data_IF_294627542739
#
_entry.id   IF_294627542739
#
_cell.length_a   1.000
_cell.length_b   1.000
_cell.length_c   1.000
_cell.angle_alpha   90.00
_cell.angle_beta   90.00
_cell.angle_gamma   90.00
#
_symmetry.space_group_name_H-M   'P 1'
#
loop_
_entity.id
_entity.type
_entity.pdbx_description
1 polymer ?
#
# COMPACT_ATOMS: atom_id res chain seq x y z
N UNK A 1 39.20 61.69 52.36
CA UNK A 1 41.07 60.68 51.90
C UNK A 1 41.27 60.01 53.02
N UNK A 2 40.91 59.07 53.35
CA UNK A 2 41.98 57.90 53.00
C UNK A 2 41.79 57.02 52.67
N UNK A 3 42.90 56.05 51.57
CA UNK A 3 42.95 54.79 51.34
C UNK A 3 42.37 53.84 51.15
N UNK A 4 41.79 52.95 50.05
CA UNK A 4 41.82 51.56 49.83
C UNK A 4 42.03 50.52 50.65
N UNK A 5 41.26 49.35 51.05
CA UNK A 5 42.57 48.10 50.81
C UNK A 5 41.44 46.69 50.06
N UNK A 6 42.51 46.37 48.93
CA UNK A 6 41.96 45.29 47.75
C UNK A 6 41.31 44.19 48.96
N UNK A 7 40.63 43.25 47.95
CA UNK A 7 40.16 41.85 48.61
C UNK A 7 39.48 40.90 47.70
N UNK A 8 40.40 39.81 47.24
CA UNK A 8 40.00 39.21 45.80
C UNK A 8 38.90 38.79 45.76
N UNK A 9 38.45 38.32 44.81
CA UNK A 9 37.54 37.15 44.54
C UNK A 9 37.66 35.88 44.61
N UNK A 10 37.29 34.79 45.30
CA UNK A 10 37.31 33.57 45.02
C UNK A 10 36.08 33.11 44.56
N UNK A 11 36.85 32.57 43.20
CA UNK A 11 36.21 31.79 42.23
C UNK A 11 35.62 30.03 43.25
N UNK A 12 34.77 29.91 43.78
CA UNK A 12 33.96 28.61 44.09
C UNK A 12 33.75 28.10 42.96
N UNK A 13 34.26 26.83 42.52
CA UNK A 13 33.91 26.05 41.46
C UNK A 13 32.94 24.87 42.29
N UNK A 14 31.70 24.71 41.53
CA UNK A 14 30.69 24.28 42.21
C UNK A 14 30.73 23.25 40.82
N UNK A 15 30.84 21.84 41.24
CA UNK A 15 30.95 20.97 40.57
C UNK A 15 29.56 20.20 40.78
N UNK A 16 28.47 20.58 39.51
CA UNK A 16 27.37 19.73 39.57
C UNK A 16 27.20 18.31 38.99
N UNK A 17 27.09 17.43 40.26
CA UNK A 17 27.68 15.75 39.80
C UNK A 17 25.63 15.68 39.17
N UNK A 18 25.63 15.48 38.15
CA UNK A 18 24.67 14.92 37.18
C UNK A 18 24.80 13.53 37.79
N UNK A 19 23.58 12.80 38.32
CA UNK A 19 23.42 11.83 39.09
C UNK A 19 22.31 11.43 37.54
N UNK A 20 23.09 10.64 36.39
CA UNK A 20 22.29 9.99 35.80
C UNK A 20 22.06 8.88 36.29
N UNK A 21 20.15 8.98 36.24
CA UNK A 21 19.34 8.07 36.95
C UNK A 21 19.25 7.28 35.60
N UNK A 22 19.65 6.15 35.45
CA UNK A 22 19.31 5.05 34.68
C UNK A 22 18.28 4.58 35.10
N UNK A 23 16.98 4.96 34.18
CA UNK A 23 16.04 4.28 34.25
C UNK A 23 16.00 2.90 33.43
N UNK A 24 15.72 1.77 34.16
CA UNK A 24 15.99 0.92 33.01
C UNK A 24 14.71 0.79 32.21
N UNK A 25 14.82 1.06 30.98
CA UNK A 25 13.62 0.97 30.13
C UNK A 25 12.81 -0.31 30.68
N UNK A 26 11.61 0.15 30.90
CA UNK A 26 10.53 -0.88 31.52
C UNK A 26 10.11 -1.07 30.04
N UNK A 27 10.01 -2.32 30.26
CA UNK A 27 9.39 -3.00 29.42
C UNK A 27 7.56 -2.73 29.53
N UNK A 28 7.34 -1.87 28.92
CA UNK A 28 5.96 -1.85 28.31
C UNK A 28 5.48 -3.35 28.61
N UNK A 29 4.56 -2.81 29.69
CA UNK A 29 3.92 -4.15 29.97
C UNK A 29 2.60 -4.47 28.64
N UNK A 30 2.53 -5.76 28.27
CA UNK A 30 2.01 -6.11 26.71
C UNK A 30 0.68 -5.35 26.86
N UNK A 31 -0.13 -4.73 26.24
CA UNK A 31 -1.56 -5.14 26.50
C UNK A 31 -2.17 -6.17 26.30
N UNK A 32 -2.72 -6.39 27.83
CA UNK A 32 -3.97 -7.48 28.10
C UNK A 32 -5.19 -7.79 27.72
N UNK A 33 -5.09 -8.98 27.05
CA UNK A 33 -6.23 -8.88 25.79
C UNK A 33 -6.96 -9.67 26.51
N UNK A 34 -8.71 -9.35 26.39
CA UNK A 34 -9.78 -10.79 26.82
C UNK A 34 -9.80 -11.42 25.97
N UNK A 35 -9.71 -11.20 24.83
CA UNK A 35 -9.87 -12.18 23.59
C UNK A 35 -9.29 -11.64 22.43
N UNK A 36 -9.20 -12.56 21.26
CA UNK A 36 -8.63 -11.88 20.16
C UNK A 36 -9.19 -10.85 19.54
N UNK A 37 -8.30 -9.78 19.57
CA UNK A 37 -8.14 -8.75 18.56
C UNK A 37 -7.81 -8.53 16.96
N UNK A 38 -8.83 -8.16 16.11
CA UNK A 38 -8.30 -8.60 14.52
C UNK A 38 -8.19 -7.36 14.37
N UNK A 39 -6.87 -6.61 13.45
CA UNK A 39 -6.60 -5.36 12.68
C UNK A 39 -5.82 -5.75 11.50
N UNK A 40 -6.67 -5.20 10.25
CA UNK A 40 -6.36 -5.08 9.18
C UNK A 40 -5.71 -3.83 8.51
N UNK A 41 -4.74 -3.56 8.04
CA UNK A 41 -4.99 -2.73 7.16
C UNK A 41 -3.91 -3.36 5.62
N UNK A 42 -4.66 -2.23 4.51
CA UNK A 42 -4.23 -2.79 3.01
C UNK A 42 -3.94 -1.62 2.23
N UNK A 43 -3.84 -1.50 0.99
CA UNK A 43 -3.85 -0.89 0.00
C UNK A 43 -4.60 -0.82 -1.19
N UNK A 44 -5.76 -0.29 -1.41
CA UNK A 44 -6.15 -0.37 -3.22
C UNK A 44 -5.24 0.61 -4.36
N UNK A 45 -4.61 0.26 -5.12
CA UNK A 45 -4.43 1.22 -6.28
C UNK A 45 -5.29 1.11 -7.58
N UNK A 46 -5.20 2.05 -7.95
CA UNK A 46 -6.02 2.30 -9.44
C UNK A 46 -5.74 3.50 -10.09
N UNK A 47 -5.40 3.82 -11.67
CA UNK A 47 -5.36 5.05 -12.51
C UNK A 47 -6.23 5.26 -12.68
N UNK A 48 -6.90 6.76 -12.59
CA UNK A 48 -7.85 7.86 -13.36
C UNK A 48 -7.27 7.90 -14.90
N UNK A 49 -8.05 7.72 -15.21
CA UNK A 49 -8.58 7.80 -16.87
C UNK A 49 -8.73 9.46 -16.89
N UNK A 50 -9.27 9.72 -18.58
CA UNK A 50 -9.26 10.76 -18.81
C UNK A 50 -10.59 11.77 -17.84
N UNK A 51 -11.74 10.78 -17.33
CA UNK A 51 -12.92 11.14 -16.81
C UNK A 51 -12.48 11.05 -15.67
N UNK A 52 -11.20 10.65 -14.91
CA UNK A 52 -11.39 10.83 -13.65
C UNK A 52 -11.37 9.16 -12.69
N UNK A 53 -12.34 8.10 -13.79
CA UNK A 53 -12.61 7.04 -13.58
C UNK A 53 -11.00 6.02 -13.30
N UNK A 54 -11.84 5.04 -12.49
CA UNK A 54 -10.09 3.96 -12.59
C UNK A 54 -10.05 3.43 -14.39
N UNK A 55 -9.01 3.40 -14.79
CA UNK A 55 -9.03 2.58 -15.83
C UNK A 55 -8.58 1.26 -15.90
N UNK A 56 -8.57 -0.25 -17.01
CA UNK A 56 -8.13 -1.06 -16.54
C UNK A 56 -6.58 -0.94 -16.86
N UNK A 57 -5.55 -1.92 -16.34
CA UNK A 57 -4.35 -1.97 -17.06
C UNK A 57 -4.02 -3.24 -16.89
N UNK A 58 -2.56 -3.77 -16.90
CA UNK A 58 -1.51 -4.70 -16.83
C UNK A 58 -0.15 -3.95 -16.00
N UNK A 59 -0.36 -4.85 -15.33
CA UNK A 59 1.43 -4.49 -14.10
C UNK A 59 2.17 -5.62 -14.65
N UNK A 60 3.05 -4.97 -15.94
CA UNK A 60 3.68 -5.59 -16.41
C UNK A 60 5.02 -6.27 -15.73
N UNK A 61 5.39 -5.27 -14.76
CA UNK A 61 5.88 -4.92 -13.67
C UNK A 61 5.59 -5.24 -12.35
N UNK A 62 5.72 -6.48 -11.60
CA UNK A 62 4.94 -6.65 -10.08
C UNK A 62 4.30 -7.98 -9.68
N UNK A 63 5.63 -9.00 -10.28
CA UNK A 63 5.32 -10.20 -9.40
C UNK A 63 6.60 -10.24 -8.94
N UNK A 64 7.55 -9.98 -8.76
CA UNK A 64 9.25 -9.94 -8.29
C UNK A 64 9.44 -9.50 -7.44
N UNK A 65 8.48 -8.92 -6.39
CA UNK A 65 8.79 -7.96 -5.03
C UNK A 65 8.77 -8.44 -3.78
N UNK A 66 7.66 -9.69 -4.05
CA UNK A 66 7.45 -10.64 -3.04
C UNK A 66 8.55 -11.63 -2.16
N UNK A 67 8.54 -11.90 -1.22
CA UNK A 67 9.57 -13.55 -0.94
C UNK A 67 9.20 -14.15 -1.76
N UNK A 68 10.11 -15.40 -2.12
CA UNK A 68 10.07 -16.88 -2.82
C UNK A 68 9.07 -17.49 -1.42
N UNK A 69 9.00 -17.67 -0.54
CA UNK A 69 8.02 -18.16 0.71
C UNK A 69 6.57 -17.82 0.36
N UNK A 70 6.26 -17.07 -0.41
CA UNK A 70 4.78 -16.22 -0.59
C UNK A 70 4.22 -17.16 -1.98
N UNK A 71 2.74 -17.97 -1.39
CA UNK A 71 2.34 -18.67 -2.21
C UNK A 71 1.19 -17.70 -3.24
N UNK A 72 1.20 -18.70 -4.60
CA UNK A 72 1.01 -17.55 -5.73
C UNK A 72 -0.41 -18.71 -6.46
N UNK A 73 -1.45 -17.91 -7.25
CA UNK A 73 -2.56 -18.58 -7.71
C UNK A 73 -1.69 -19.45 -8.79
N UNK A 74 -2.09 -20.49 -8.94
CA UNK A 74 -1.36 -21.67 -10.28
C UNK A 74 0.15 -21.72 -10.25
N UNK A 75 0.95 -20.41 -10.60
CA UNK A 75 1.98 -20.21 -11.02
C UNK A 75 2.19 -18.67 -10.64
N UNK A 76 4.00 -18.51 -10.27
CA UNK A 76 4.94 -17.23 -9.89
C UNK A 76 4.38 -16.53 -11.37
N UNK A 77 4.16 -15.28 -10.92
CA UNK A 77 3.80 -14.51 -12.36
C UNK A 77 2.10 -14.69 -12.73
N UNK A 78 1.52 -14.96 -12.37
CA UNK A 78 -0.12 -15.11 -12.71
C UNK A 78 -0.42 -13.75 -12.41
N UNK A 79 -0.24 -12.83 -11.83
CA UNK A 79 -0.55 -11.33 -11.64
C UNK A 79 -0.20 -10.54 -12.74
N UNK A 80 0.96 -11.13 -13.49
CA UNK A 80 1.48 -10.53 -14.36
C UNK A 80 0.34 -10.33 -16.00
N UNK A 81 -0.30 -11.24 -16.25
CA UNK A 81 -1.28 -11.35 -16.85
C UNK A 81 -2.43 -11.17 -16.68
N UNK A 82 -3.29 -10.92 -15.52
CA UNK A 82 -4.28 -10.37 -15.58
C UNK A 82 -4.52 -8.92 -15.15
N UNK A 83 -5.83 -8.91 -15.90
CA UNK A 83 -6.33 -7.21 -16.17
C UNK A 83 -7.46 -7.25 -15.07
N UNK A 84 -7.10 -5.87 -15.06
CA UNK A 84 -8.57 -5.12 -13.63
C UNK A 84 -8.43 -3.71 -13.85
N UNK A 85 -9.45 -2.84 -12.88
CA UNK A 85 -9.38 -1.65 -12.81
C UNK A 85 -8.60 -1.30 -10.94
N UNK A 86 -8.56 -2.52 -10.11
CA UNK A 86 -8.29 -2.03 -8.57
C UNK A 86 -6.42 -3.51 -8.63
N UNK A 87 -5.48 -2.84 -8.24
CA UNK A 87 -5.13 -3.76 -7.52
C UNK A 87 -4.99 -3.55 -6.04
N UNK A 88 -5.08 -4.76 -4.92
CA UNK A 88 -4.71 -4.89 -4.02
C UNK A 88 -3.87 -5.35 -3.43
N UNK A 89 -2.85 -5.03 -2.95
CA UNK A 89 -1.57 -5.00 -2.87
C UNK A 89 -0.83 -5.79 -1.86
N UNK A 90 -1.22 -5.15 -0.55
CA UNK A 90 -0.49 -6.01 0.68
C UNK A 90 -1.18 -5.67 1.73
N UNK A 91 -3.16 -6.19 1.98
CA UNK A 91 -3.28 -6.26 2.76
C UNK A 91 -2.77 -7.67 4.05
N UNK A 92 -2.85 -7.20 5.43
CA UNK A 92 -2.10 -7.97 6.24
C UNK A 92 -3.24 -8.02 7.61
N UNK A 93 -3.66 -9.06 8.03
CA UNK A 93 -4.65 -9.49 9.14
C UNK A 93 -3.80 -9.93 10.32
N UNK A 94 -3.25 -8.95 11.12
CA UNK A 94 -3.23 -9.05 12.27
C UNK A 94 -4.24 -9.44 13.30
N UNK A 95 -3.62 -10.71 14.36
CA UNK A 95 -4.10 -11.08 15.78
C UNK A 95 -3.58 -10.85 16.76
N UNK A 96 -4.08 -9.98 17.98
CA UNK A 96 -3.76 -9.77 19.62
C UNK A 96 -4.43 -11.18 20.39
N UNK A 97 -3.60 -11.20 20.67
CA UNK A 97 -3.80 -12.14 22.06
C UNK A 97 -3.51 -12.36 23.41
N UNK A 98 -3.80 -12.02 24.45
CA UNK A 98 -2.76 -13.09 25.61
C UNK A 98 -3.19 -14.20 25.62
N UNK A 99 -3.69 -14.74 25.47
CA UNK A 99 -3.89 -16.79 25.37
C UNK A 99 -3.61 -17.03 24.11
N UNK A 100 -3.06 -18.31 24.23
CA UNK A 100 -3.00 -19.26 22.94
C UNK A 100 -4.50 -19.23 22.29
N UNK A 101 -4.89 -19.48 21.28
CA UNK A 101 -6.17 -19.70 20.81
C UNK A 101 -6.35 -20.13 19.16
N UNK A 102 -7.07 -20.40 19.00
CA UNK A 102 -7.29 -20.94 17.38
C UNK A 102 -8.72 -20.04 16.74
N UNK A 103 -8.42 -19.93 15.74
CA UNK A 103 -9.69 -18.85 14.95
C UNK A 103 -9.52 -19.85 13.43
N UNK A 104 -10.69 -19.51 12.38
CA UNK A 104 -10.73 -19.89 11.18
C UNK A 104 -11.04 -18.45 10.42
N UNK A 105 -10.63 -18.35 9.33
CA UNK A 105 -10.54 -17.10 8.97
C UNK A 105 -11.12 -17.23 6.93
N UNK A 106 -11.85 -16.34 7.11
CA UNK A 106 -12.48 -16.61 5.75
C UNK A 106 -12.11 -14.83 5.05
N UNK A 107 -11.76 -14.31 4.23
CA UNK A 107 -11.98 -13.48 3.01
C UNK A 107 -12.39 -13.78 1.79
N UNK A 108 -13.42 -12.82 1.31
CA UNK A 108 -14.01 -12.34 -0.40
C UNK A 108 -13.48 -11.36 -0.36
N UNK A 109 -13.49 -11.37 -2.09
CA UNK A 109 -13.13 -10.63 -2.73
C UNK A 109 -14.20 -10.22 -4.04
N UNK A 110 -14.87 -8.62 -4.02
CA UNK A 110 -15.73 -8.70 -4.54
C UNK A 110 -15.20 -8.15 -6.45
N UNK A 111 -16.06 -9.17 -7.10
CA UNK A 111 -14.99 -8.84 -8.62
C UNK A 111 -14.08 -9.18 -8.49
N UNK A 112 -12.87 -9.80 -7.87
CA UNK A 112 -11.97 -9.94 -7.55
C UNK A 112 -11.22 -11.71 -7.53
N UNK A 113 -9.90 -12.04 -7.78
CA UNK A 113 -8.93 -12.48 -7.70
C UNK A 113 -7.95 -12.72 -6.22
N UNK A 114 -7.79 -13.68 -5.56
CA UNK A 114 -6.48 -13.90 -4.84
C UNK A 114 -5.67 -14.25 -5.31
N UNK A 115 -4.05 -13.57 -5.83
CA UNK A 115 -3.31 -14.10 -6.43
C UNK A 115 -1.96 -14.10 -5.83
N UNK A 116 -2.49 -13.72 -4.60
CA UNK A 116 -0.45 -14.18 -3.67
C UNK A 116 -1.07 -14.06 -2.50
N UNK A 117 -0.81 -14.87 -1.41
CA UNK A 117 -0.61 -15.02 -0.13
C UNK A 117 0.13 -15.91 0.67
N UNK A 118 0.16 -15.64 2.22
CA UNK A 118 1.06 -16.05 3.11
C UNK A 118 0.35 -16.21 4.25
N UNK A 119 0.77 -17.23 5.34
CA UNK A 119 0.54 -19.10 5.16
C UNK A 119 -0.37 -19.34 4.16
N UNK A 120 0.05 -20.55 4.04
CA UNK A 120 -0.66 -21.43 3.15
C UNK A 120 -2.10 -21.41 3.62
N UNK A 121 -2.84 -21.41 2.45
CA UNK A 121 -4.21 -21.01 2.75
C UNK A 121 -5.25 -22.76 2.39
N UNK A 122 -6.07 -22.87 2.59
CA UNK A 122 -6.69 -24.28 3.12
C UNK A 122 -7.73 -24.08 1.73
N UNK A 123 -8.86 -22.72 1.39
CA UNK A 123 -8.66 -22.71 0.30
C UNK A 123 -8.77 -21.33 -0.19
N UNK A 124 -8.24 -21.41 -2.02
CA UNK A 124 -8.31 -20.26 -2.64
C UNK A 124 -9.61 -20.40 -3.85
N UNK A 125 -10.54 -19.52 -3.85
CA UNK A 125 -11.23 -19.74 -4.63
C UNK A 125 -11.31 -18.64 -5.86
N UNK A 126 -11.75 -18.91 -7.40
CA UNK A 126 -12.41 -19.67 -7.69
C UNK A 126 -11.32 -21.15 -8.14
N UNK A 127 -11.05 -22.37 -7.48
CA UNK A 127 -9.81 -23.42 -7.65
C UNK A 127 -10.22 -23.80 -9.42
N UNK A 128 -11.09 -23.37 -10.23
CA UNK A 128 -11.18 -23.55 -11.95
C UNK A 128 -11.50 -22.74 -12.56
N UNK A 129 -11.35 -22.43 -13.79
CA UNK A 129 -11.47 -21.90 -15.59
C UNK A 129 -11.80 -20.50 -15.20
N UNK A 130 -10.81 -20.19 -14.87
CA UNK A 130 -10.57 -17.93 -14.89
C UNK A 130 -9.30 -18.33 -16.02
N UNK A 131 -9.73 -18.83 -17.42
CA UNK A 131 -8.87 -18.34 -19.20
C UNK A 131 -9.40 -17.02 -19.74
N UNK A 132 -8.15 -16.31 -20.00
CA UNK A 132 -8.62 -14.96 -20.40
C UNK A 132 -7.70 -13.96 -19.40
N UNK A 133 -6.52 -13.43 -19.47
CA UNK A 133 -6.28 -12.44 -18.87
C UNK A 133 -7.18 -11.34 -18.31
N UNK A 134 -8.19 -10.84 -18.29
CA UNK A 134 -9.53 -10.03 -17.88
C UNK A 134 -10.26 -10.61 -17.10
N UNK A 135 -10.52 -9.58 -15.61
CA UNK A 135 -11.61 -10.13 -14.81
C UNK A 135 -12.65 -9.60 -15.58
N UNK A 136 -12.99 -8.87 -16.87
CA UNK A 136 -13.80 -8.06 -17.31
C UNK A 136 -15.26 -9.13 -17.59
N UNK A 137 -14.97 -10.85 -17.65
CA UNK A 137 -15.45 -11.31 -18.09
C UNK A 137 -16.17 -11.75 -16.54
N UNK A 138 -17.94 -11.94 -16.44
CA UNK A 138 -18.39 -12.19 -15.30
C UNK A 138 -17.78 -13.67 -15.08
N UNK A 139 -17.00 -13.69 -13.53
CA UNK A 139 -16.69 -14.96 -13.26
C UNK A 139 -17.02 -14.89 -11.60
N UNK A 140 -17.13 -15.69 -10.68
CA UNK A 140 -17.65 -15.90 -9.36
C UNK A 140 -16.63 -14.93 -8.63
N UNK A 141 -17.13 -14.38 -7.55
CA UNK A 141 -16.17 -13.58 -6.83
C UNK A 141 -14.82 -14.68 -6.00
N UNK A 142 -13.93 -13.71 -5.87
CA UNK A 142 -12.82 -15.00 -4.89
C UNK A 142 -13.09 -14.73 -3.92
N UNK A 143 -12.01 -15.80 -2.86
CA UNK A 143 -12.04 -15.50 -1.71
C UNK A 143 -10.67 -16.62 -1.64
N UNK A 144 -10.28 -16.41 -0.09
CA UNK A 144 -9.41 -17.24 0.67
C UNK A 144 -9.63 -17.25 1.81
N UNK A 145 -9.30 -18.58 2.73
CA UNK A 145 -9.93 -19.39 3.92
C UNK A 145 -8.70 -19.63 4.37
N UNK A 146 -8.58 -19.61 5.66
CA UNK A 146 -7.64 -20.51 6.29
C UNK A 146 -8.46 -20.96 7.44
N UNK A 147 -8.64 -22.52 7.74
CA UNK A 147 -9.64 -22.89 9.01
C UNK A 147 -9.45 -23.28 10.03
N UNK A 148 -7.75 -23.28 10.27
CA UNK A 148 -7.14 -23.32 11.78
C UNK A 148 -6.14 -22.46 11.61
N UNK A 149 -5.92 -20.74 11.97
CA UNK A 149 -4.93 -19.99 12.38
C UNK A 149 -5.00 -19.90 14.07
N UNK A 150 -3.15 -20.51 14.41
CA UNK A 150 -3.04 -20.53 15.51
C UNK A 150 -2.77 -19.42 16.45
N UNK A 151 -3.23 -18.41 17.07
CA UNK A 151 -2.45 -17.48 17.22
C UNK A 151 -1.95 -17.78 18.97
N UNK A 152 -0.28 -17.45 19.02
CA UNK A 152 0.51 -17.88 20.33
C UNK A 152 1.39 -16.66 20.12
N UNK A 153 1.04 -16.22 21.63
CA UNK A 153 2.12 -14.73 22.10
C UNK A 153 3.07 -15.28 22.85
N UNK A 154 3.04 -17.07 23.43
CA UNK A 154 4.46 -17.58 23.76
C UNK A 154 5.08 -18.23 22.86
N UNK A 155 5.35 -18.07 21.43
CA UNK A 155 6.24 -18.98 20.80
C UNK A 155 7.70 -18.20 20.47
N UNK A 156 8.43 -18.90 20.53
CA UNK A 156 9.93 -18.63 19.39
C UNK A 156 9.59 -18.05 18.26
N UNK A 157 10.02 -16.74 17.78
CA UNK A 157 9.22 -16.22 16.94
C UNK A 157 10.64 -16.93 15.65
N UNK A 158 10.06 -17.86 14.39
CA UNK A 158 11.11 -17.98 13.50
C UNK A 158 10.69 -18.19 12.10
N UNK A 159 10.06 -16.88 11.75
CA UNK A 159 9.51 -16.35 10.52
C UNK A 159 10.57 -16.47 9.38
N UNK A 160 10.18 -16.80 8.15
CA UNK A 160 10.98 -17.01 7.17
C UNK A 160 11.15 -15.59 6.45
N UNK A 161 12.43 -15.66 6.49
CA UNK A 161 13.24 -14.69 6.12
C UNK A 161 14.69 -14.71 4.91
N UNK A 162 14.32 -13.87 3.66
CA UNK A 162 14.77 -13.85 2.55
C UNK A 162 16.75 -13.02 3.15
N UNK A 163 17.64 -12.78 1.95
CA UNK A 163 19.06 -11.94 2.84
C UNK A 163 18.33 -10.79 1.94
N UNK A 164 17.91 -10.44 0.79
CA UNK A 164 17.86 -9.51 0.49
C UNK A 164 16.58 -8.33 1.13
N UNK A 165 16.88 -6.95 1.46
CA UNK A 165 15.86 -5.97 1.52
C UNK A 165 14.24 -6.07 1.02
N UNK A 166 13.64 -6.51 1.51
CA UNK A 166 12.27 -7.11 1.26
C UNK A 166 11.03 -5.57 1.84
N UNK A 167 9.62 -5.29 1.43
CA UNK A 167 9.69 -4.42 1.83
C UNK A 167 8.49 -5.12 2.24
N UNK A 168 7.55 -6.67 2.31
CA UNK A 168 7.31 -7.03 2.32
C UNK A 168 7.53 -7.44 4.42
N UNK A 169 8.84 -7.50 4.75
CA UNK A 169 9.31 -7.41 5.97
C UNK A 169 9.22 -5.96 7.03
N UNK A 170 8.60 -4.81 6.20
CA UNK A 170 8.24 -3.79 7.09
C UNK A 170 6.84 -4.15 8.14
N UNK A 171 6.12 -4.74 7.29
CA UNK A 171 4.56 -5.31 8.02
C UNK A 171 5.15 -5.93 9.25
N UNK A 172 6.59 -7.28 9.22
CA UNK A 172 6.32 -7.61 10.73
C UNK A 172 6.82 -6.60 11.81
N UNK A 173 6.99 -5.35 11.41
CA UNK A 173 7.05 -4.05 12.61
C UNK A 173 6.33 -3.77 13.48
N UNK A 174 5.52 -4.81 14.07
CA UNK A 174 4.29 -4.84 14.82
C UNK A 174 4.55 -5.06 16.03
N UNK A 175 3.70 -5.13 17.08
CA UNK A 175 3.55 -5.87 18.48
C UNK A 175 2.57 -6.89 18.60
N UNK A 176 1.87 -7.31 16.77
CA UNK A 176 1.05 -8.38 16.49
C UNK A 176 1.55 -9.88 17.50
N UNK A 177 0.34 -10.70 17.90
CA UNK A 177 0.56 -11.80 18.38
C UNK A 177 1.06 -13.08 16.84
N UNK A 178 2.08 -13.61 17.02
CA UNK A 178 2.53 -14.66 16.09
C UNK A 178 1.44 -15.67 15.65
N UNK A 179 1.29 -15.92 14.51
CA UNK A 179 0.59 -17.02 14.22
C UNK A 179 1.15 -18.21 13.32
N UNK A 180 0.62 -19.43 13.51
CA UNK A 180 0.99 -20.78 13.44
C UNK A 180 0.01 -21.22 12.76
N UNK A 181 0.44 -22.01 11.38
CA UNK A 181 -0.54 -22.21 10.42
C UNK A 181 0.13 -23.83 10.00
N UNK A 182 -0.79 -24.92 10.22
CA UNK A 182 -0.21 -25.81 9.62
C UNK A 182 -0.07 -26.36 7.89
N UNK A 183 0.33 -26.97 7.65
CA UNK A 183 0.76 -26.97 6.09
C UNK A 183 0.71 -28.38 5.80
N UNK A 184 0.77 -29.11 4.16
CA UNK A 184 1.46 -30.24 4.22
C UNK A 184 3.23 -30.48 3.51
N UNK A 185 3.74 -29.31 3.91
CA UNK A 185 5.26 -28.97 4.08
C UNK A 185 5.39 -28.63 5.12
N UNK A 186 4.95 -28.51 6.36
CA UNK A 186 5.15 -28.23 7.71
C UNK A 186 4.04 -27.23 8.28
N UNK A 187 4.71 -26.65 9.47
CA UNK A 187 4.25 -25.55 10.24
C UNK A 187 4.78 -24.19 9.83
N UNK A 188 4.05 -22.53 9.56
CA UNK A 188 4.43 -21.86 9.06
C UNK A 188 4.19 -20.78 9.67
N UNK A 189 4.86 -19.86 10.14
CA UNK A 189 4.70 -18.97 11.10
C UNK A 189 4.88 -17.57 10.54
N UNK A 190 4.60 -16.80 11.08
CA UNK A 190 4.06 -15.30 10.66
C UNK A 190 3.41 -14.50 11.46
N UNK A 191 3.49 -12.94 11.52
CA UNK A 191 2.75 -11.92 12.30
C UNK A 191 1.41 -12.00 11.63
N UNK A 192 1.32 -12.12 10.82
CA UNK A 192 -0.28 -11.85 10.17
C UNK A 192 -0.35 -12.69 8.83
N UNK A 193 -1.67 -12.63 8.32
CA UNK A 193 -2.43 -13.07 7.41
C UNK A 193 -2.01 -11.94 6.61
N UNK A 194 -1.35 -12.48 4.66
CA UNK A 194 -1.15 -11.32 3.89
C UNK A 194 -2.34 -12.38 2.94
N UNK A 195 -2.76 -11.40 1.82
CA UNK A 195 -3.21 -11.71 1.04
C UNK A 195 -3.18 -10.67 -0.17
N UNK A 196 -2.88 -10.85 -1.02
CA UNK A 196 -3.01 -9.79 -2.19
C UNK A 196 -4.21 -10.39 -3.45
N UNK A 197 -4.25 -9.32 -4.41
CA UNK A 197 -5.26 -9.29 -5.61
C UNK A 197 -5.31 -8.39 -7.01
N UNK A 198 -6.22 -8.84 -8.01
CA UNK A 198 -6.64 -7.79 -8.27
C UNK A 198 -8.31 -7.90 -8.41
N UNK A 199 -8.54 -6.48 -9.10
CA UNK A 199 -10.54 -6.51 -9.02
C UNK A 199 -10.98 -5.61 -10.21
N UNK A 200 -12.27 -5.51 -10.54
CA UNK A 200 -12.76 -4.77 -11.14
C UNK A 200 -13.93 -4.16 -10.66
N UNK A 201 -13.81 -4.04 -9.30
CA UNK A 201 -15.48 -3.14 -8.67
C UNK A 201 -14.58 -1.76 -8.85
N UNK A 202 -15.64 -1.20 -8.64
CA UNK A 202 -15.57 0.16 -8.57
C UNK A 202 -15.22 0.54 -7.26
N UNK A 203 -13.87 1.83 -7.43
CA UNK A 203 -13.57 2.63 -6.20
C UNK A 203 -14.99 4.08 -5.72
N UNK A 204 -14.55 4.14 -4.94
CA UNK A 204 -15.48 5.26 -4.33
C UNK A 204 -15.30 6.24 -4.76
N UNK A 205 -14.19 6.93 -5.69
CA UNK A 205 -14.47 8.08 -5.86
C UNK A 205 -13.51 8.53 -7.10
N UNK A 206 -13.98 9.52 -8.31
CA UNK A 206 -12.76 9.94 -9.31
C UNK A 206 -12.36 11.17 -8.82
N UNK A 207 -11.33 11.12 -9.72
CA UNK A 207 -10.17 12.52 -9.72
C UNK A 207 -9.88 13.00 -11.29
N UNK A 208 -9.92 13.99 -11.63
CA UNK A 208 -9.72 14.89 -12.84
C UNK A 208 -8.81 16.00 -12.95
N UNK A 209 -8.23 16.57 -13.64
CA UNK A 209 -7.23 17.00 -13.62
C UNK A 209 -8.46 18.17 -14.57
N UNK A 210 -8.39 19.74 -13.30
CA UNK A 210 -9.03 20.65 -14.40
C UNK A 210 -8.14 21.79 -15.08
N UNK A 211 -8.39 22.67 -16.00
CA UNK A 211 -7.40 23.21 -16.87
C UNK A 211 -6.35 23.98 -15.79
N UNK A 212 -6.91 24.60 -15.36
CA UNK A 212 -6.13 25.32 -14.15
C UNK A 212 -5.06 24.67 -12.84
N UNK A 213 -4.72 23.36 -13.00
CA UNK A 213 -4.26 22.74 -12.27
C UNK A 213 -4.70 21.72 -11.14
N UNK A 214 -5.75 22.44 -10.40
CA UNK A 214 -5.96 21.82 -9.40
C UNK A 214 -6.76 20.28 -9.85
N UNK A 215 -6.91 19.24 -8.70
CA UNK A 215 -7.39 17.90 -8.92
C UNK A 215 -8.65 18.23 -8.45
N UNK A 216 -10.28 18.03 -9.50
CA UNK A 216 -11.47 18.28 -9.22
C UNK A 216 -11.76 16.68 -8.83
N UNK A 217 -11.93 16.50 -7.45
CA UNK A 217 -12.09 14.93 -6.84
C UNK A 217 -13.53 15.18 -6.71
N UNK A 218 -14.39 13.63 -6.81
CA UNK A 218 -15.37 13.26 -6.62
C UNK A 218 -16.01 11.91 -5.89
N UNK A 219 -16.54 11.93 -4.62
CA UNK A 219 -17.07 11.28 -3.84
C UNK A 219 -18.33 10.41 -4.50
N UNK A 220 -18.26 9.26 -5.27
CA UNK A 220 -19.42 8.30 -5.92
C UNK A 220 -19.65 6.95 -4.53
N UNK A 221 -18.64 7.09 -3.43
CA UNK A 221 -19.80 6.36 -2.42
C UNK A 221 -21.05 6.91 -1.83
N UNK A 222 -21.30 6.05 -0.47
CA UNK A 222 -22.65 6.51 0.27
C UNK A 222 -21.75 7.23 1.17
N UNK A 223 -20.82 6.68 1.55
CA UNK A 223 -20.22 7.21 2.87
C UNK A 223 -18.97 8.69 2.62
N UNK A 224 -18.86 9.22 3.59
CA UNK A 224 -17.90 10.34 3.70
C UNK A 224 -16.50 9.83 3.67
N UNK A 225 -15.41 9.98 2.52
CA UNK A 225 -14.24 9.68 2.73
C UNK A 225 -13.25 10.59 3.33
N UNK A 226 -12.66 10.19 4.54
CA UNK A 226 -11.94 10.41 5.77
C UNK A 226 -11.01 11.31 5.91
N UNK A 227 -10.29 10.93 5.04
CA UNK A 227 -8.81 12.01 4.29
C UNK A 227 -8.67 11.64 2.88
N UNK A 228 -8.05 13.08 2.32
CA UNK A 228 -7.25 12.62 0.92
C UNK A 228 -5.97 13.67 0.97
N UNK A 229 -5.40 12.89 -0.02
CA UNK A 229 -3.46 13.54 0.14
C UNK A 229 -3.34 13.63 -1.47
N UNK A 230 -3.17 15.06 -1.68
CA UNK A 230 -2.57 15.08 -3.26
C UNK A 230 -1.25 15.54 -3.02
N UNK A 231 -0.63 13.92 -3.73
CA UNK A 231 0.83 14.00 -3.88
C UNK A 231 1.78 14.37 -4.96
N UNK A 232 2.78 14.77 -5.45
CA UNK A 232 3.58 14.84 -6.93
C UNK A 232 4.63 14.88 -6.14
N UNK A 233 5.93 13.93 -7.06
CA UNK A 233 7.22 14.02 -6.88
C UNK A 233 7.55 14.02 -8.75
N UNK A 234 8.71 14.73 -8.61
CA UNK A 234 9.77 14.87 -9.32
C UNK A 234 10.94 15.02 -9.23
N UNK A 235 11.64 13.86 -9.68
CA UNK A 235 13.06 13.64 -9.25
C UNK A 235 13.14 13.47 -7.52
N UNK A 236 14.15 14.77 -7.48
CA UNK A 236 14.28 14.85 -5.28
C UNK A 236 13.23 15.95 -4.95
N UNK A 237 12.36 16.79 -6.02
CA UNK A 237 11.36 17.51 -5.83
C UNK A 237 9.72 16.63 -5.04
N UNK A 238 9.54 16.96 -4.02
CA UNK A 238 8.72 16.64 -3.21
C UNK A 238 7.27 17.76 -2.76
N UNK A 239 5.93 17.09 -2.65
CA UNK A 239 4.86 18.15 -2.64
C UNK A 239 3.79 17.12 -2.18
N UNK A 240 3.73 17.69 -1.31
CA UNK A 240 1.97 17.30 -0.99
C UNK A 240 0.73 18.28 -0.27
N UNK A 241 -0.50 18.20 -0.32
CA UNK A 241 -1.44 18.55 0.46
C UNK A 241 -2.58 17.83 0.87
N UNK A 242 -2.66 18.22 1.84
CA UNK A 242 -3.88 17.45 2.15
C UNK A 242 -5.41 17.95 1.99
N UNK A 243 -5.98 17.40 1.82
CA UNK A 243 -7.35 17.83 1.20
C UNK A 243 -8.81 17.84 2.29
N UNK A 244 -8.51 16.74 3.21
CA UNK A 244 -9.41 16.71 4.78
C UNK A 244 -10.54 16.08 4.07
N UNK A 245 -11.54 15.74 4.65
CA UNK A 245 -12.43 14.68 4.53
C UNK A 245 -13.27 15.06 3.33
N UNK A 246 -13.98 14.37 2.69
CA UNK A 246 -14.46 14.16 1.11
C UNK A 246 -15.84 13.87 0.98
N UNK A 247 -16.85 14.72 1.84
CA UNK A 247 -18.52 13.93 1.14
C UNK A 247 -18.57 14.09 -0.23
N UNK A 248 -18.84 14.91 -0.74
CA UNK A 248 -19.24 15.00 -2.25
C UNK A 248 -17.83 15.40 -3.35
N UNK A 249 -17.70 16.27 -3.23
CA UNK A 249 -16.82 16.88 -4.17
C UNK A 249 -15.55 18.09 -3.21
N UNK A 250 -13.85 17.90 -4.24
CA UNK A 250 -13.39 19.07 -3.23
C UNK A 250 -12.63 19.16 -4.75
N UNK A 251 -11.94 20.83 -4.54
CA UNK A 251 -10.77 20.70 -5.51
C UNK A 251 -9.66 21.12 -4.63
N UNK A 252 -8.81 20.38 -4.97
CA UNK A 252 -7.14 20.22 -4.33
C UNK A 252 -6.01 20.97 -5.71
N UNK A 253 -6.04 22.32 -4.59
CA UNK A 253 -4.47 22.71 -5.61
C UNK A 253 -3.50 22.03 -5.32
N UNK A 254 -2.56 22.04 -6.48
CA UNK A 254 -1.37 21.60 -6.67
C UNK A 254 -0.29 21.82 -5.61
N UNK A 255 0.54 20.86 -5.17
CA UNK A 255 1.14 21.07 -3.61
C UNK A 255 2.71 22.09 -4.17
N UNK A 256 2.89 22.79 -3.41
CA UNK A 256 4.01 22.89 -3.61
C UNK A 256 5.21 21.97 -3.40
N UNK A 257 6.21 21.92 -4.45
CA UNK A 257 6.83 20.72 -4.31
C UNK A 257 8.88 20.90 -3.37
N UNK A 258 8.20 21.16 -2.03
CA UNK A 258 9.16 21.80 -0.95
C UNK A 258 9.10 20.98 0.25
N UNK A 259 8.38 19.48 -0.19
CA UNK A 259 8.19 18.77 1.27
C UNK A 259 8.98 17.93 1.10
N UNK A 260 8.99 16.98 2.55
CA UNK A 260 9.82 15.93 2.10
C UNK A 260 8.85 14.45 2.44
N UNK A 261 9.64 13.58 2.11
CA UNK A 261 8.91 12.14 2.30
C UNK A 261 9.01 11.80 3.76
N UNK A 262 9.40 12.21 4.54
CA UNK A 262 9.65 11.79 6.19
C UNK A 262 8.47 12.80 6.96
N UNK A 263 8.16 13.54 6.31
CA UNK A 263 7.12 14.77 6.83
C UNK A 263 5.73 14.03 6.68
N UNK A 264 5.29 13.84 5.54
CA UNK A 264 4.45 13.17 4.80
C UNK A 264 4.10 11.90 5.33
N UNK A 265 4.91 10.84 5.44
CA UNK A 265 4.80 9.68 6.31
C UNK A 265 4.67 9.82 7.59
N UNK A 266 4.77 10.90 8.24
CA UNK A 266 4.76 11.20 10.14
C UNK A 266 3.12 11.65 10.01
N UNK A 267 2.47 12.05 8.94
CA UNK A 267 1.24 12.77 9.21
C UNK A 267 0.13 11.63 8.47
N UNK A 268 0.68 11.06 7.91
CA UNK A 268 0.07 9.67 7.01
C UNK A 268 -0.10 8.66 8.63
N UNK A 269 0.77 8.22 9.21
CA UNK A 269 0.61 7.66 10.08
C UNK A 269 -0.17 8.00 11.39
N UNK A 270 -0.36 9.38 11.69
CA UNK A 270 -1.34 10.02 12.76
C UNK A 270 -2.71 10.04 11.84
N UNK A 271 -2.70 9.96 10.31
CA UNK A 271 -4.24 9.88 10.04
C UNK A 271 -4.87 8.31 10.17
N UNK A 272 -3.43 7.40 9.92
CA UNK A 272 -3.83 5.98 10.19
C UNK A 272 -4.28 5.45 11.43
N UNK A 273 -3.54 6.34 12.83
CA UNK A 273 -3.69 6.22 14.05
C UNK A 273 -5.03 6.18 14.23
N UNK A 274 -5.40 7.97 13.96
CA UNK A 274 -6.65 8.52 14.01
C UNK A 274 -8.15 7.48 13.23
N UNK A 275 -7.72 6.26 12.22
CA UNK A 275 -8.54 5.65 11.82
C UNK A 275 -8.56 4.31 12.33
N UNK A 276 -7.81 4.29 13.82
CA UNK A 276 -8.12 2.92 14.35
C UNK A 276 -6.55 2.41 14.30
N UNK A 277 -5.88 2.38 13.53
CA UNK A 277 -4.65 1.61 13.37
C UNK A 277 -3.89 1.52 14.85
N UNK A 278 -3.52 0.65 15.66
CA UNK A 278 -2.02 1.05 16.73
C UNK A 278 -0.75 1.88 15.88
N UNK A 279 0.01 2.89 16.49
CA UNK A 279 1.03 3.16 15.97
C UNK A 279 1.93 2.50 15.25
N UNK A 280 2.58 1.45 15.81
CA UNK A 280 3.53 0.50 14.97
C UNK A 280 2.84 -0.17 13.98
N UNK A 281 1.26 -0.34 13.90
CA UNK A 281 0.25 -1.31 12.40
C UNK A 281 0.69 0.53 11.63
N UNK A 282 0.47 1.60 12.06
CA UNK A 282 0.50 2.56 11.19
C UNK A 282 1.95 2.96 10.51
N UNK A 283 2.86 2.96 11.56
CA UNK A 283 4.34 2.58 11.15
C UNK A 283 4.45 1.96 9.89
N UNK A 284 4.35 0.25 10.56
CA UNK A 284 4.55 -0.59 9.54
C UNK A 284 3.90 -0.37 8.20
N UNK A 285 2.82 -0.18 8.32
CA UNK A 285 2.12 0.23 6.80
C UNK A 285 2.61 1.08 5.84
N UNK A 286 3.51 2.50 6.39
CA UNK A 286 4.01 3.40 6.10
C UNK A 286 5.63 3.43 5.35
N UNK A 287 6.23 1.86 6.29
CA UNK A 287 7.28 1.77 5.96
C UNK A 287 7.10 0.30 4.66
N UNK A 288 6.11 -0.53 4.91
CA UNK A 288 6.01 -1.15 3.53
C UNK A 288 5.97 -0.74 2.31
N UNK A 289 5.16 0.65 1.88
CA UNK A 289 4.60 1.34 0.93
C UNK A 289 5.75 2.82 0.32
N UNK A 290 6.18 2.94 1.86
CA UNK A 290 7.19 4.45 1.28
C UNK A 290 7.68 3.93 0.20
N UNK A 291 8.25 3.15 -0.53
CA UNK A 291 9.12 2.74 -2.17
C UNK A 291 8.22 2.99 -2.90
N UNK A 292 7.08 2.75 -2.79
CA UNK A 292 5.61 3.11 -3.76
C UNK A 292 4.68 3.92 -3.50
N UNK A 293 4.47 4.41 -2.81
CA UNK A 293 3.58 5.51 -2.47
C UNK A 293 3.83 6.33 -3.14
N UNK A 294 5.43 6.97 -2.17
CA UNK A 294 6.20 8.12 -2.73
C UNK A 294 7.29 8.18 -4.03
N UNK A 295 6.63 7.04 -5.11
CA UNK A 295 7.76 6.89 -6.00
C UNK A 295 7.85 8.28 -7.11
N UNK A 296 8.17 8.27 -8.48
CA UNK A 296 7.62 9.60 -9.42
C UNK A 296 6.77 9.20 -9.80
N UNK A 297 6.12 10.75 -10.05
CA UNK A 297 4.50 11.26 -10.64
C UNK A 297 3.98 11.71 -9.43
N UNK A 298 2.02 11.39 -9.95
CA UNK A 298 0.86 12.16 -9.24
C UNK A 298 0.43 11.41 -9.10
N UNK A 299 -0.23 11.16 -7.91
CA UNK A 299 -1.65 10.39 -7.07
C UNK A 299 -2.19 11.54 -6.18
N UNK A 300 -3.35 10.44 -5.93
CA UNK A 300 -4.57 11.06 -5.04
C UNK A 300 -4.13 9.70 -3.88
N UNK A 301 -3.82 9.94 -2.50
CA UNK A 301 -3.97 9.14 -1.68
C UNK A 301 -5.36 9.37 -1.28
N UNK A 302 -6.00 8.51 0.12
CA UNK A 302 -6.78 8.41 0.13
C UNK A 302 -7.27 7.36 1.37
N UNK A 303 -8.00 7.82 2.28
CA UNK A 303 -8.80 6.73 3.52
C UNK A 303 -10.00 5.85 2.85
N UNK A 304 -9.98 5.09 2.79
CA UNK A 304 -11.18 4.18 1.98
C UNK A 304 -12.17 3.67 2.86
N UNK A 305 -13.42 4.23 2.75
CA UNK A 305 -14.51 3.97 4.28
C UNK A 305 -14.58 2.70 4.31
N UNK A 306 -14.75 2.45 5.78
CA UNK A 306 -14.79 1.00 6.07
C UNK A 306 -16.13 0.18 5.59
N UNK A 307 -16.64 0.84 5.76
CA UNK A 307 -17.99 0.12 5.30
C UNK A 307 -17.80 -0.22 3.44
N UNK A 308 -17.16 0.83 2.56
CA UNK A 308 -16.59 -0.09 1.21
C UNK A 308 -15.75 -0.72 1.67
N UNK A 309 -15.07 -1.27 2.45
CA UNK A 309 -14.15 -2.08 2.26
C UNK A 309 -14.97 -3.16 2.78
N UNK A 310 -16.27 -3.77 3.64
CA UNK A 310 -16.41 -4.20 4.39
C UNK A 310 -17.58 -4.54 3.26
N UNK A 311 -17.62 -4.17 2.08
CA UNK A 311 -18.55 -4.47 0.59
C UNK A 311 -17.65 -5.47 -0.25
N UNK A 312 -16.42 -4.54 -0.33
CA UNK A 312 -15.79 -5.52 -1.53
C UNK A 312 -14.75 -6.57 -0.76
N UNK A 313 -14.56 -6.88 0.36
CA UNK A 313 -13.63 -7.28 1.09
C UNK A 313 -14.29 -7.84 2.29
N UNK A 314 -15.84 -8.65 1.95
CA UNK A 314 -16.07 -9.43 3.50
C UNK A 314 -15.58 -10.55 4.21
N UNK A 315 -15.05 -10.09 5.30
CA UNK A 315 -14.25 -10.82 6.07
C UNK A 315 -14.79 -11.37 7.42
N UNK A 316 -14.49 -12.79 7.73
CA UNK A 316 -15.57 -13.39 8.31
C UNK A 316 -14.11 -14.54 9.81
N UNK A 317 -14.14 -14.19 10.37
CA UNK A 317 -13.11 -14.67 11.74
C UNK A 317 -14.04 -15.60 12.80
N UNK A 318 -13.75 -16.81 13.27
CA UNK A 318 -14.44 -17.54 14.12
C UNK A 318 -13.72 -18.83 15.12
N UNK A 319 -13.46 -18.43 16.22
CA UNK A 319 -14.52 -17.52 16.64
C UNK A 319 -14.52 -15.69 16.56
N UNK A 320 -16.00 -15.46 17.01
CA UNK A 320 -15.60 -13.92 16.27
C UNK A 320 -14.43 -13.28 17.35
N UNK A 321 -13.79 -12.38 16.90
CA UNK A 321 -12.64 -11.53 17.68
C UNK A 321 -13.68 -10.25 18.46
N UNK A 322 -13.13 -10.16 19.30
CA UNK A 322 -13.66 -9.06 20.41
C UNK A 322 -13.72 -7.42 20.30
N UNK A 323 -12.82 -7.71 19.06
CA UNK A 323 -12.81 -6.02 18.31
C UNK A 323 -11.98 -6.45 16.82
N UNK A 324 -12.58 -5.88 15.94
CA UNK A 324 -12.13 -6.21 14.28
C UNK A 324 -12.25 -4.48 13.54
N UNK A 325 -10.51 -3.95 13.43
CA UNK A 325 -10.55 -2.26 13.09
C UNK A 325 -9.70 -2.76 11.73
N UNK A 326 -10.47 -2.04 10.57
CA UNK A 326 -9.86 -2.22 8.88
C UNK A 326 -9.46 -0.89 8.64
N UNK A 327 -8.63 -0.64 8.26
CA UNK A 327 -8.06 0.95 7.69
C UNK A 327 -7.19 0.20 6.75
N UNK A 328 -7.78 0.88 4.96
CA UNK A 328 -7.32 0.87 3.90
C UNK A 328 -7.21 2.36 2.79
N UNK A 329 -6.08 1.90 2.62
CA UNK A 329 -5.55 3.36 1.72
C UNK A 329 -6.26 3.31 0.20
N UNK A 330 -6.56 3.84 -0.29
CA UNK A 330 -6.66 4.34 -2.14
C UNK A 330 -5.56 4.67 -2.48
N UNK A 331 -4.65 4.55 -3.26
CA UNK A 331 -3.87 5.05 -4.16
C UNK A 331 -4.44 5.09 -5.97
N UNK A 332 -4.70 6.52 -6.27
CA UNK A 332 -5.20 6.93 -7.48
C UNK A 332 -4.26 7.51 -8.19
N UNK A 333 -3.65 6.90 -9.16
CA UNK A 333 -2.54 7.94 -10.40
C UNK A 333 -3.08 8.50 -10.83
N UNK A 334 -2.63 9.80 -11.17
CA UNK A 334 -2.59 11.20 -11.76
C UNK A 334 -2.10 10.98 -13.18
N UNK A 335 -2.97 11.51 -14.21
CA UNK A 335 -1.62 11.61 -15.59
C UNK A 335 -1.96 13.26 -15.79
N UNK A 336 -0.75 13.69 -15.38
CA UNK A 336 -0.55 15.11 -15.41
C UNK A 336 -0.27 15.48 -16.50
N UNK A 337 -0.45 16.76 -17.30
CA UNK A 337 0.28 17.42 -18.28
C UNK A 337 1.93 17.27 -17.77
N UNK A 338 2.48 17.09 -16.66
CA UNK A 338 3.84 17.26 -16.53
C UNK A 338 4.42 15.22 -16.74
N UNK A 339 3.61 14.69 -16.38
CA UNK A 339 3.59 13.33 -16.35
C UNK A 339 3.61 12.36 -17.95
N UNK A 340 2.88 13.31 -18.60
CA UNK A 340 2.82 13.54 -20.42
C UNK A 340 4.32 14.03 -20.91
N UNK A 341 4.56 15.24 -20.71
CA UNK A 341 5.89 15.36 -20.87
C UNK A 341 6.60 14.59 -20.95
N UNK A 342 7.34 14.57 -19.31
CA UNK A 342 8.09 13.40 -19.05
C UNK A 342 8.05 12.05 -19.99
N UNK A 343 7.18 11.15 -20.06
CA UNK A 343 7.37 10.16 -20.70
C UNK A 343 7.32 10.34 -22.12
N UNK A 344 6.84 11.32 -23.44
CA UNK A 344 6.64 12.12 -24.39
C UNK A 344 8.28 12.12 -24.62
N UNK A 345 8.67 12.98 -23.78
CA UNK A 345 10.31 13.54 -23.68
C UNK A 345 10.67 12.21 -23.61
N UNK A 346 10.96 11.13 -22.83
CA UNK A 346 11.81 9.92 -22.94
C UNK A 346 11.23 8.72 -23.83
N UNK A 347 10.39 8.77 -24.68
CA UNK A 347 9.99 8.03 -25.80
C UNK A 347 10.95 8.97 -27.20
N UNK A 348 10.81 10.16 -26.61
CA UNK A 348 11.56 10.64 -28.26
C UNK A 348 13.37 10.75 -27.97
N UNK A 349 13.79 10.47 -26.68
CA UNK A 349 14.91 10.52 -26.78
C UNK A 349 15.71 9.16 -26.02
N UNK A 350 14.58 8.02 -26.24
CA UNK A 350 15.16 7.08 -25.89
C UNK A 350 15.62 6.94 -24.74
N UNK A 351 15.15 7.16 -23.80
CA UNK A 351 15.43 7.34 -21.78
C UNK A 351 14.66 6.25 -21.32
N UNK A 352 15.57 5.36 -21.04
CA UNK A 352 14.60 4.17 -20.65
C UNK A 352 15.16 4.55 -19.03
N UNK A 353 16.05 5.00 -18.65
CA UNK A 353 15.98 5.30 -17.26
C UNK A 353 14.32 6.23 -16.92
N UNK A 354 14.14 6.88 -17.05
CA UNK A 354 12.88 7.80 -16.87
C UNK A 354 11.93 6.74 -17.56
N UNK A 355 11.37 6.70 -18.72
CA UNK A 355 10.52 5.29 -18.92
C UNK A 355 10.32 3.88 -17.72
N UNK A 356 11.78 3.64 -16.89
CA UNK A 356 11.61 2.68 -15.56
C UNK A 356 10.79 3.11 -15.18
N UNK A 357 11.05 4.28 -14.47
CA UNK A 357 10.14 5.49 -13.08
C UNK A 357 8.81 5.37 -13.21
N UNK A 358 8.51 4.99 -14.52
CA UNK A 358 6.78 5.40 -15.15
C UNK A 358 6.46 3.39 -15.30
N UNK A 359 7.28 2.75 -15.24
CA UNK A 359 7.47 1.37 -15.72
C UNK A 359 5.88 0.91 -15.55
N UNK A 360 5.23 0.16 -14.04
CA UNK A 360 3.98 0.18 -13.52
C UNK A 360 3.13 1.04 -14.27
N UNK A 361 3.22 1.67 -14.46
CA UNK A 361 2.24 2.37 -15.19
C UNK A 361 2.34 3.22 -15.85
N UNK A 362 3.00 2.41 -16.84
CA UNK A 362 3.45 3.09 -18.42
C UNK A 362 2.50 3.02 -19.87
N UNK A 363 1.79 2.13 -19.42
CA UNK A 363 0.56 1.48 -20.42
C UNK A 363 -0.93 2.38 -19.98
N UNK A 364 -0.86 2.21 -19.42
CA UNK A 364 -2.41 3.59 -19.24
C UNK A 364 -2.04 4.57 -18.85
N UNK A 365 -0.84 4.89 -18.76
CA UNK A 365 -0.39 6.41 -18.54
C UNK A 365 -0.32 6.80 -20.52
N UNK A 366 0.52 5.85 -21.83
CA UNK A 366 0.48 6.04 -22.94
C UNK A 366 -1.09 5.61 -23.32
N UNK A 367 -2.08 5.28 -23.14
CA UNK A 367 -3.23 4.97 -23.32
C UNK A 367 -4.35 6.22 -22.78
N UNK A 368 -4.33 6.78 -21.63
CA UNK A 368 -4.45 8.62 -22.01
C UNK A 368 -4.13 9.25 -22.65
N UNK A 369 -2.79 9.43 -22.71
CA UNK A 369 -1.86 10.05 -23.97
C UNK A 369 -2.67 10.00 -25.21
N UNK A 370 -2.74 8.78 -25.36
CA UNK A 370 -3.43 8.01 -26.68
C UNK A 370 -4.76 8.73 -27.48
N UNK A 371 -5.19 8.38 -26.30
CA UNK A 371 -7.07 8.97 -26.03
C UNK A 371 -6.95 10.84 -25.97
N UNK A 372 -6.34 11.68 -25.26
CA UNK A 372 -6.42 12.51 -25.79
C UNK A 372 -5.52 13.33 -26.76
N UNK A 373 -5.01 12.67 -27.85
CA UNK A 373 -4.03 12.94 -28.89
C UNK A 373 -4.80 13.37 -29.80
N UNK A 374 -4.86 14.36 -30.74
CA UNK A 374 -5.52 14.41 -31.82
C UNK A 374 -4.79 14.43 -33.46
N UNK A 375 -3.93 14.14 -33.14
CA UNK A 375 -2.80 13.96 -34.76
C UNK A 375 -2.84 12.76 -34.51
N UNK A 376 -3.25 11.91 -35.34
CA UNK A 376 -3.20 10.04 -35.87
C UNK A 376 -1.64 9.87 -35.60
N UNK A 377 -1.20 10.40 -36.50
CA UNK A 377 0.38 10.26 -36.25
C UNK A 377 1.30 10.01 -35.30
N UNK A 378 0.95 10.67 -34.23
CA UNK A 378 1.08 11.34 -33.00
C UNK A 378 0.80 10.01 -32.32
N UNK A 379 -0.31 9.79 -32.24
CA UNK A 379 -1.29 8.72 -31.50
C UNK A 379 -0.76 7.40 -32.00
N UNK A 380 -0.44 7.48 -33.04
CA UNK A 380 0.11 6.06 -33.87
C UNK A 380 1.97 5.65 -33.27
N UNK A 381 2.48 6.79 -33.26
CA UNK A 381 3.66 6.52 -32.27
C UNK A 381 3.88 6.22 -31.08
N UNK A 382 2.85 6.46 -29.90
CA UNK A 382 2.51 6.28 -28.85
C UNK A 382 2.06 4.64 -28.87
N UNK A 383 1.27 4.24 -29.36
CA UNK A 383 0.87 2.88 -30.01
C UNK A 383 1.97 2.02 -30.02
N UNK A 384 2.77 2.35 -30.88
CA UNK A 384 4.51 1.64 -31.72
C UNK A 384 5.20 1.94 -30.36
N UNK A 385 5.47 2.37 -29.72
CA UNK A 385 5.86 2.84 -28.05
C UNK A 385 5.84 1.82 -27.41
N UNK A 386 4.39 1.49 -27.24
CA UNK A 386 3.76 1.02 -26.09
C UNK A 386 4.11 -0.68 -26.41
N UNK A 387 3.73 -0.81 -27.62
CA UNK A 387 4.06 -2.32 -27.87
C UNK A 387 5.06 -2.68 -27.74
N UNK A 388 6.29 -1.57 -28.20
CA UNK A 388 7.75 -2.33 -27.93
C UNK A 388 8.01 -2.61 -27.13
N UNK A 389 7.36 -1.36 -25.83
CA UNK A 389 8.05 -1.81 -24.32
C UNK A 389 7.38 -2.89 -23.86
N UNK A 390 6.49 -3.08 -24.34
CA UNK A 390 5.06 -4.58 -23.73
C UNK A 390 5.84 -5.71 -24.30
N UNK A 391 6.28 -5.42 -25.35
CA UNK A 391 7.12 -7.25 -26.29
C UNK A 391 8.15 -7.35 -25.07
N UNK A 392 9.09 -6.02 -24.92
CA UNK A 392 10.85 -6.42 -24.07
C UNK A 392 10.36 -6.91 -22.79
N UNK A 393 9.25 -6.05 -21.95
CA UNK A 393 8.82 -6.53 -20.64
C UNK A 393 8.21 -8.62 -20.57
N UNK A 394 7.24 -8.38 -21.71
CA UNK A 394 7.11 -10.19 -21.89
C UNK A 394 8.10 -10.93 -22.27
N UNK A 395 8.86 -10.82 -23.02
CA UNK A 395 10.51 -11.53 -23.27
C UNK A 395 11.14 -11.25 -22.22
N UNK A 396 10.88 -10.16 -21.59
CA UNK A 396 12.29 -10.34 -20.08
C UNK A 396 11.75 -11.45 -18.79
N UNK A 397 9.86 -11.22 -18.98
CA UNK A 397 9.60 -12.50 -17.68
C UNK A 397 9.37 -13.36 -18.69
N UNK A 398 9.54 -14.16 -19.52
CA UNK A 398 9.20 -15.22 -19.77
C UNK A 398 10.70 -15.86 -19.58
N UNK A 399 12.15 -15.01 -19.51
CA UNK A 399 13.28 -15.33 -19.32
C UNK A 399 13.52 -15.72 -17.82
N UNK A 400 13.07 -14.81 -16.85
CA UNK A 400 13.06 -15.15 -15.34
C UNK A 400 12.32 -16.03 -14.60
N UNK A 401 11.36 -17.04 -15.21
CA UNK A 401 10.70 -18.30 -15.21
C UNK A 401 11.59 -19.45 -15.91
#
# INVERSE_FOLDING_TARGET
MPRKPLLLALFALLASCFVISSHPAAKEARPVYSGPTAHEWGTFTSIAGRDGSAVEWLPLTGSTDLPGFVEHFRYNGFKLGLRGTVRMETPVLYFYDSREETVSVKVSFAKGLITEWYPHAAHVEPAANIFDGTLLQPHPDGSIAWDSVTISPNVTEEFPRENSGNHYYAARMTSSTPLRVQSSAGEQQEKFLFYRGVSTFSVPLSATLIPSGELYVENHGQEEIPNTIRFERRGEKVGYRIGGALQKEALLDPPELTGTIGDLGRELEGMLVAQGLYQDEAHAMVETWRGSWFEEGSRLLYIVPTAFVDGVLPLSIHPAPTQTERVFVGRLEIVTPATENAVEGALATHDSATLKMFGRFLEPILQVMIQKESNPAKAQRFNQALNTYYSKEIARNIRRD
#
